data_IF_217539138806
#
_entry.id   IF_217539138806
#
_cell.length_a   1.000
_cell.length_b   1.000
_cell.length_c   1.000
_cell.angle_alpha   90.00
_cell.angle_beta   90.00
_cell.angle_gamma   90.00
#
_symmetry.space_group_name_H-M   'P 1'
#
loop_
_entity.id
_entity.type
_entity.pdbx_description
1 polymer ?
#
# COMPACT_ATOMS: atom_id res chain seq x y z
N UNK A 1 -3.91 16.78 -11.62
CA UNK A 1 -3.58 15.02 -11.65
C UNK A 1 -2.17 14.85 -12.37
N UNK A 2 -1.18 14.70 -11.83
CA UNK A 2 0.22 14.61 -12.50
C UNK A 2 -0.04 13.06 -12.95
N UNK A 3 -0.03 12.72 -14.39
CA UNK A 3 0.57 11.78 -14.99
C UNK A 3 0.68 10.75 -14.20
N UNK A 4 -0.32 9.79 -13.51
CA UNK A 4 -0.19 8.54 -12.97
C UNK A 4 -1.18 7.88 -13.89
N UNK A 5 -0.07 6.75 -13.85
CA UNK A 5 -0.15 5.44 -14.79
C UNK A 5 -0.47 4.43 -13.69
N UNK A 6 -1.82 3.88 -13.54
CA UNK A 6 -2.34 2.67 -12.97
C UNK A 6 -2.61 1.39 -14.00
N UNK A 7 -2.23 1.93 -14.52
CA UNK A 7 -2.84 0.08 -15.59
C UNK A 7 -1.32 -0.79 -15.17
N UNK A 8 -2.23 -1.67 -14.76
CA UNK A 8 -1.80 -2.94 -14.75
C UNK A 8 -2.19 -4.24 -15.57
N UNK A 9 -1.29 -4.85 -16.44
CA UNK A 9 -1.68 -5.83 -17.47
C UNK A 9 -2.17 -7.33 -16.49
N UNK A 10 -1.58 -7.50 -15.74
CA UNK A 10 -1.70 -8.80 -14.89
C UNK A 10 -1.48 -8.98 -13.14
N UNK A 11 -2.00 -9.64 -12.31
CA UNK A 11 -2.39 -9.44 -10.53
C UNK A 11 -0.62 -9.33 -10.79
N UNK A 12 -0.55 -8.42 -9.22
CA UNK A 12 0.85 -8.84 -8.96
C UNK A 12 2.46 -7.92 -9.35
N UNK A 13 1.90 -7.36 -10.59
CA UNK A 13 2.77 -6.29 -11.29
C UNK A 13 2.53 -5.42 -10.36
N UNK A 14 1.67 -4.72 -10.24
CA UNK A 14 1.80 -2.61 -9.74
C UNK A 14 0.91 -2.77 -8.05
N UNK A 15 1.31 -2.37 -7.21
CA UNK A 15 0.32 -2.36 -6.10
C UNK A 15 0.21 -1.02 -5.69
N UNK A 16 -0.66 -0.42 -5.43
CA UNK A 16 -1.20 0.92 -4.34
C UNK A 16 -0.80 0.95 -3.14
N UNK A 17 -0.29 1.77 -2.66
CA UNK A 17 -0.81 1.98 -1.11
C UNK A 17 -1.59 3.32 -0.88
N UNK A 18 -2.28 3.46 0.53
CA UNK A 18 -2.86 4.63 1.01
C UNK A 18 -3.04 4.68 2.60
N UNK A 19 -2.81 5.89 3.35
CA UNK A 19 -3.13 5.73 4.84
C UNK A 19 -4.32 6.72 4.66
N UNK A 20 -5.22 5.84 5.44
CA UNK A 20 -6.48 6.81 5.61
C UNK A 20 -6.93 6.71 7.29
N UNK A 21 -7.48 8.00 7.66
CA UNK A 21 -7.66 7.94 9.29
C UNK A 21 -9.45 8.20 9.02
N UNK A 22 -9.93 7.08 10.29
CA UNK A 22 -11.18 6.93 10.18
C UNK A 22 -11.37 7.35 11.59
N UNK A 23 -12.35 7.89 11.91
CA UNK A 23 -13.15 8.55 13.38
C UNK A 23 -14.00 7.49 13.42
N UNK A 24 -13.44 6.81 14.62
CA UNK A 24 -14.65 5.45 15.58
C UNK A 24 -14.63 6.21 17.11
N UNK A 25 -15.92 5.52 17.46
CA UNK A 25 -16.30 5.90 19.06
C UNK A 25 -15.37 6.32 19.53
N UNK A 26 -14.22 5.36 19.78
CA UNK A 26 -12.70 5.11 20.61
C UNK A 26 -12.07 6.17 19.92
N UNK A 27 -12.01 7.22 19.09
CA UNK A 27 -10.81 8.13 18.51
C UNK A 27 -10.52 8.13 17.03
N UNK A 28 -9.33 8.37 16.50
CA UNK A 28 -8.93 8.15 15.55
C UNK A 28 -7.99 6.49 15.21
N UNK A 29 -8.68 5.94 14.41
CA UNK A 29 -7.94 4.85 13.85
C UNK A 29 -6.96 5.02 12.44
N UNK A 30 -5.65 4.76 12.30
CA UNK A 30 -5.60 4.89 10.89
C UNK A 30 -5.33 3.75 10.40
N UNK A 31 -5.50 3.46 9.46
CA UNK A 31 -5.93 2.56 8.38
C UNK A 31 -4.33 2.46 7.47
N UNK A 32 -3.80 2.00 7.23
CA UNK A 32 -2.61 1.97 5.94
C UNK A 32 -3.15 0.43 5.20
N UNK A 33 -3.38 0.17 4.20
CA UNK A 33 -4.15 -0.41 2.50
C UNK A 33 -2.58 -0.68 1.60
N UNK A 34 -2.56 -1.75 1.22
CA UNK A 34 -1.99 -2.33 0.03
C UNK A 34 -2.91 -2.53 -0.84
N UNK A 35 -2.92 -2.19 -2.29
CA UNK A 35 -4.01 -2.82 -3.29
C UNK A 35 -3.46 -3.60 -4.14
N UNK A 36 -3.68 -4.77 -4.71
CA UNK A 36 -3.46 -4.93 -6.29
C UNK A 36 -4.54 -3.94 -7.05
N UNK A 37 -3.79 -3.59 -8.14
CA UNK A 37 -3.84 -2.72 -9.19
C UNK A 37 -4.84 -3.18 -10.51
N UNK A 38 -4.02 -4.45 -10.67
CA UNK A 38 -4.86 -5.32 -11.59
C UNK A 38 -6.31 -6.00 -11.12
N UNK A 39 -6.54 -6.33 -9.89
CA UNK A 39 -7.83 -7.38 -9.21
C UNK A 39 -8.26 -6.27 -8.30
N UNK A 40 -8.03 -5.08 -7.83
CA UNK A 40 -8.69 -4.26 -7.00
C UNK A 40 -8.57 -4.75 -5.39
N UNK A 41 -8.08 -5.89 -5.70
CA UNK A 41 -7.92 -6.69 -4.16
C UNK A 41 -7.00 -6.18 -3.31
N UNK A 42 -7.67 -6.05 -1.79
CA UNK A 42 -6.53 -5.75 -0.75
C UNK A 42 -5.64 -6.71 -0.46
N UNK A 43 -4.45 -6.56 -0.04
CA UNK A 43 -3.45 -7.91 -0.56
C UNK A 43 -2.64 -7.76 0.72
N UNK A 44 -2.33 -6.41 1.35
CA UNK A 44 -2.08 -6.56 2.95
C UNK A 44 -2.94 -4.77 3.82
N UNK A 45 -2.92 -5.10 5.00
CA UNK A 45 -3.35 -4.02 5.52
C UNK A 45 -2.89 -3.60 7.34
N UNK A 46 -2.77 -2.93 7.85
CA UNK A 46 -2.34 -2.83 9.40
C UNK A 46 -3.29 -1.49 9.79
N UNK A 47 -3.67 -1.47 11.01
CA UNK A 47 -4.24 -0.36 12.11
C UNK A 47 -3.40 0.15 13.11
N UNK A 48 -4.01 1.31 13.53
CA UNK A 48 -2.92 1.63 14.50
C UNK A 48 -3.89 2.85 15.01
N UNK A 49 -3.64 3.18 16.76
CA UNK A 49 -4.79 4.04 16.82
C UNK A 49 -3.39 5.69 17.23
N UNK A 50 -2.47 5.37 16.84
CA UNK A 50 -1.59 7.00 16.43
C UNK A 50 -1.00 6.71 14.82
N UNK A 51 -0.47 7.86 14.70
CA UNK A 51 0.13 7.76 13.30
C UNK A 51 1.41 7.49 13.56
N UNK A 52 1.57 6.33 13.24
CA UNK A 52 3.25 5.31 13.31
C UNK A 52 4.10 5.04 12.27
N UNK A 53 4.98 5.84 12.04
CA UNK A 53 6.25 5.61 11.07
C UNK A 53 6.00 4.07 9.85
N UNK A 54 5.95 2.62 10.98
CA UNK A 54 5.84 1.51 10.49
C UNK A 54 4.52 1.06 10.21
N UNK A 55 3.64 1.58 10.24
CA UNK A 55 1.87 1.44 9.80
C UNK A 55 2.24 0.83 8.22
N UNK A 56 2.53 1.46 7.23
CA UNK A 56 2.90 0.98 5.98
C UNK A 56 3.51 -0.28 5.82
N UNK A 57 4.26 0.23 6.40
CA UNK A 57 5.56 -1.36 6.51
C UNK A 57 4.99 -2.36 6.83
N UNK A 58 4.44 -2.41 7.99
CA UNK A 58 3.64 -3.23 8.40
C UNK A 58 2.51 -4.01 7.33
N UNK A 59 1.62 -3.14 6.84
CA UNK A 59 0.73 -3.55 5.60
C UNK A 59 1.81 -3.92 4.63
N UNK A 60 2.61 -3.36 4.17
CA UNK A 60 3.39 -4.23 3.31
C UNK A 60 3.71 -5.59 3.60
N UNK A 61 4.64 -5.80 4.65
CA UNK A 61 4.99 -6.79 4.97
C UNK A 61 3.78 -8.15 4.88
N UNK A 62 2.51 -7.69 5.40
CA UNK A 62 1.25 -8.98 5.26
C UNK A 62 1.34 -8.85 3.76
N UNK A 63 1.23 -8.14 3.02
CA UNK A 63 1.28 -7.89 1.51
C UNK A 63 2.54 -9.27 0.98
N UNK A 64 3.40 -8.90 1.63
CA UNK A 64 4.63 -9.86 1.05
C UNK A 64 4.28 -10.90 1.16
N UNK A 65 3.93 -11.49 2.83
CA UNK A 65 3.64 -12.71 3.39
C UNK A 65 2.60 -13.28 2.19
N UNK A 66 1.16 -12.79 1.78
CA UNK A 66 0.15 -13.31 1.19
C UNK A 66 0.80 -13.73 -0.32
N UNK A 67 1.48 -12.57 -0.64
CA UNK A 67 1.33 -12.53 -2.55
C UNK A 67 2.85 -13.74 -2.88
N UNK A 68 3.80 -13.75 -1.88
CA UNK A 68 4.85 -14.02 -1.81
C UNK A 68 5.60 -13.75 -3.47
N UNK A 69 5.63 -12.35 -4.17
CA UNK A 69 6.35 -12.35 -5.43
C UNK A 69 7.32 -12.63 -5.64
N UNK A 70 7.62 -13.32 -6.85
CA UNK A 70 8.53 -13.78 -7.45
C UNK A 70 9.70 -12.67 -7.33
N UNK A 71 11.20 -13.02 -7.08
CA UNK A 71 11.92 -12.31 -6.52
C UNK A 71 12.83 -11.24 -8.19
N UNK A 72 12.53 -9.10 -7.61
CA UNK A 72 12.75 -8.64 -8.67
C UNK A 72 11.84 -7.77 -8.66
N UNK A 73 10.67 -7.98 -8.19
CA UNK A 73 9.36 -7.04 -8.20
C UNK A 73 9.17 -6.01 -7.32
N UNK A 74 9.99 -5.44 -6.04
CA UNK A 74 9.59 -4.48 -5.55
C UNK A 74 10.81 -2.61 -5.83
N UNK A 75 10.62 -2.13 -6.56
CA UNK A 75 11.00 -0.70 -6.02
C UNK A 75 10.40 0.10 -5.00
N UNK A 76 11.17 0.49 -4.32
CA UNK A 76 10.65 1.17 -3.15
C UNK A 76 11.03 2.61 -3.43
N UNK A 77 9.89 3.64 -3.34
CA UNK A 77 9.70 5.24 -3.28
C UNK A 77 8.59 6.01 -2.41
N UNK A 78 9.94 6.10 -1.38
CA UNK A 78 9.29 6.96 -0.53
C UNK A 78 9.27 8.40 -0.39
N UNK A 79 8.05 9.20 -1.03
CA UNK A 79 7.93 10.61 -0.82
C UNK A 79 7.03 10.67 -0.12
N UNK A 80 7.71 11.63 1.20
CA UNK A 80 6.86 12.10 2.00
C UNK A 80 5.91 13.21 2.19
N UNK A 81 5.11 13.61 3.34
CA UNK A 81 4.33 14.84 3.55
C UNK A 81 3.59 15.55 2.68
N UNK A 82 2.40 14.29 1.58
CA UNK A 82 1.22 15.27 2.09
C UNK A 82 0.98 14.02 0.75
N UNK A 83 -0.22 13.05 1.46
CA UNK A 83 -0.98 12.16 0.17
C UNK A 83 -0.17 11.60 -0.77
N UNK A 84 -0.67 10.61 -1.40
CA UNK A 84 -0.24 9.35 -0.23
C UNK A 84 1.11 8.58 -0.71
N UNK A 85 1.49 8.11 0.33
CA UNK A 85 2.63 7.23 0.05
C UNK A 85 2.73 5.91 -1.00
N UNK A 86 3.29 5.58 -2.25
CA UNK A 86 2.78 5.55 -3.16
C UNK A 86 3.83 4.75 -3.40
N UNK A 87 3.76 2.97 -3.25
CA UNK A 87 4.35 2.08 -3.40
C UNK A 87 4.49 1.60 -5.22
N UNK A 88 5.53 1.47 -5.85
CA UNK A 88 5.58 1.42 -7.26
C UNK A 88 6.51 -0.51 -7.32
N UNK A 89 5.96 -1.74 -6.86
CA UNK A 89 5.84 -2.68 -7.22
C UNK A 89 5.89 -2.86 -9.00
N UNK A 90 6.86 -3.03 -9.27
CA UNK A 90 6.71 -3.42 -11.35
C UNK A 90 7.41 -4.34 -11.69
N UNK A 91 6.28 -5.75 -12.21
CA UNK A 91 7.22 -7.00 -12.49
C UNK A 91 7.09 -6.71 -13.80
N UNK A 92 8.79 -6.71 -14.31
CA UNK A 92 9.24 -7.08 -16.14
C UNK A 92 8.50 -8.32 -16.67
#
# INVERSE_FOLDING_TARGET
MLGQDFAAGRSDQKWGADISCIWTVEGWLYLAVVIDLFSRRIVGWATSDRMKKDLAQTALNGALAVRQPTVGILRHSALGYKSPYRFEAEAA
#
